data_IF_717918584064
#
_entry.id   IF_717918584064
#
_cell.length_a   1.000
_cell.length_b   1.000
_cell.length_c   1.000
_cell.angle_alpha   90.00
_cell.angle_beta   90.00
_cell.angle_gamma   90.00
#
_symmetry.space_group_name_H-M   'P 1'
#
loop_
_entity.id
_entity.type
_entity.pdbx_description
1 polymer ?
#
# COMPACT_ATOMS: atom_id res chain seq x y z
N UNK A 1 -0.38 16.19 -5.52
CA UNK A 1 0.03 15.93 -3.86
C UNK A 1 -0.89 14.87 -3.39
N UNK A 2 -0.37 13.91 -2.41
CA UNK A 2 -0.94 13.01 -1.57
C UNK A 2 -2.41 13.16 -1.31
N UNK A 3 -2.63 14.21 -1.09
CA UNK A 3 -4.34 14.60 -0.16
C UNK A 3 -5.30 15.33 -1.55
N UNK A 4 -4.67 15.30 -2.92
CA UNK A 4 -5.90 15.61 -3.51
C UNK A 4 -6.85 14.63 -3.87
N UNK A 5 -8.01 15.49 -3.93
CA UNK A 5 -8.95 14.31 -5.02
C UNK A 5 -9.45 13.12 -5.69
N UNK A 6 -8.29 13.41 -6.84
CA UNK A 6 -7.89 12.69 -7.79
C UNK A 6 -6.90 11.61 -6.84
N UNK A 7 -5.92 11.82 -6.11
CA UNK A 7 -5.20 10.70 -5.33
C UNK A 7 -6.04 10.31 -4.43
N UNK A 8 -7.35 10.30 -4.02
CA UNK A 8 -8.00 9.89 -3.16
C UNK A 8 -8.52 8.75 -3.70
N UNK A 9 -9.10 8.83 -5.05
CA UNK A 9 -9.95 7.89 -5.55
C UNK A 9 -9.17 7.02 -6.39
N UNK A 10 -7.91 7.25 -6.55
CA UNK A 10 -7.08 6.67 -7.15
C UNK A 10 -6.41 5.83 -5.75
N UNK A 11 -6.61 5.98 -4.61
CA UNK A 11 -6.23 4.79 -3.21
C UNK A 11 -7.23 4.27 -3.16
N UNK A 12 -8.71 4.52 -3.46
CA UNK A 12 -9.75 4.05 -3.43
C UNK A 12 -10.12 2.71 -4.16
N UNK A 13 -9.43 3.08 -5.64
CA UNK A 13 -9.63 1.57 -7.01
C UNK A 13 -8.33 1.13 -6.23
N UNK A 14 -7.82 1.73 -6.26
CA UNK A 14 -6.48 0.51 -5.44
C UNK A 14 -6.94 -0.20 -4.09
N UNK A 15 -7.25 -0.04 -3.14
CA UNK A 15 -7.78 -0.85 -1.97
C UNK A 15 -9.13 -1.55 -2.67
N UNK A 16 -10.06 -1.52 -3.25
CA UNK A 16 -10.98 -2.28 -4.14
C UNK A 16 -10.21 -3.12 -5.00
N UNK A 17 -9.30 -3.04 -5.67
CA UNK A 17 -7.95 -4.14 -6.40
C UNK A 17 -7.85 -4.80 -5.58
N UNK A 18 -7.32 -4.41 -4.69
CA UNK A 18 -6.32 -5.28 -3.26
C UNK A 18 -7.40 -6.52 -2.69
N UNK A 19 -8.66 -5.78 -2.48
CA UNK A 19 -9.60 -6.28 -1.83
C UNK A 19 -10.31 -7.40 -2.69
N UNK A 20 -10.60 -7.23 -4.01
CA UNK A 20 -10.51 -8.37 -5.18
C UNK A 20 -9.63 -9.69 -5.36
N UNK A 21 -7.72 -9.44 -4.82
CA UNK A 21 -7.45 -10.25 -4.96
C UNK A 21 -7.08 -11.35 -3.58
N UNK A 22 -7.41 -10.40 -1.83
CA UNK A 22 -8.30 -11.00 -0.71
C UNK A 22 -9.21 -12.19 -1.15
N UNK A 23 -10.53 -12.01 -1.98
CA UNK A 23 -11.61 -12.61 -1.87
C UNK A 23 -12.63 -11.73 -0.61
N UNK A 24 -12.26 -10.27 -1.14
CA UNK A 24 -13.22 -9.62 -0.02
C UNK A 24 -12.70 -9.62 0.92
N UNK A 25 -11.96 -10.61 1.59
CA UNK A 25 -11.58 -10.72 3.40
C UNK A 25 -10.34 -9.76 3.41
N UNK A 26 -10.46 -8.96 4.16
CA UNK A 26 -9.95 -7.89 4.22
C UNK A 26 -8.89 -8.08 5.59
N UNK A 27 -9.81 -9.05 6.98
CA UNK A 27 -9.47 -9.43 8.05
C UNK A 27 -9.27 -10.74 7.72
N UNK A 28 -8.27 -10.78 8.41
CA UNK A 28 -7.73 -12.81 8.33
C UNK A 28 -7.99 -13.02 9.60
N UNK A 29 -7.73 -12.06 11.07
CA UNK A 29 -7.79 -12.24 12.19
C UNK A 29 -9.17 -12.97 12.38
N UNK A 30 -9.53 -13.54 13.28
CA UNK A 30 -10.71 -14.66 13.91
C UNK A 30 -11.19 -12.82 14.81
N UNK A 31 -11.57 -12.08 14.26
CA UNK A 31 -12.13 -11.07 15.20
C UNK A 31 -13.21 -11.68 15.68
N UNK A 32 -13.89 -11.68 17.41
CA UNK A 32 -15.13 -11.96 17.81
C UNK A 32 -15.79 -10.48 17.51
N UNK A 33 -17.09 -10.68 17.41
CA UNK A 33 -18.14 -9.67 17.49
C UNK A 33 -18.85 -9.17 18.66
N UNK A 34 -17.91 -8.80 19.32
CA UNK A 34 -18.14 -8.34 20.84
C UNK A 34 -18.78 -7.23 21.17
N UNK A 35 -19.59 -6.71 21.50
CA UNK A 35 -19.98 -5.51 22.13
C UNK A 35 -19.00 -4.69 23.06
N UNK A 36 -18.78 -4.10 22.79
CA UNK A 36 -17.34 -2.84 23.35
C UNK A 36 -16.59 -3.01 23.07
N UNK A 37 -15.69 -3.74 21.92
CA UNK A 37 -14.52 -4.09 21.39
C UNK A 37 -14.02 -2.45 21.09
N UNK A 38 -12.98 -2.55 20.88
CA UNK A 38 -12.25 -0.97 20.05
C UNK A 38 -11.30 -1.48 19.12
N UNK A 39 -10.88 -1.05 17.96
CA UNK A 39 -10.24 -1.27 17.05
C UNK A 39 -9.31 -0.60 16.25
N UNK A 40 -7.93 -0.31 15.91
CA UNK A 40 -7.28 0.81 15.76
C UNK A 40 -6.86 0.29 14.15
N UNK A 41 -7.06 1.13 12.74
CA UNK A 41 -6.64 1.27 11.78
C UNK A 41 -5.43 2.03 11.53
N UNK A 42 -4.37 1.90 11.56
CA UNK A 42 -3.00 2.78 11.70
C UNK A 42 -2.62 2.75 9.89
N UNK A 43 -2.44 4.14 10.02
CA UNK A 43 -2.14 4.71 8.31
C UNK A 43 -3.34 4.60 7.77
N UNK A 44 -4.65 4.79 8.30
CA UNK A 44 -5.84 4.83 7.74
C UNK A 44 -6.30 5.58 6.30
N UNK A 45 -5.49 6.54 5.74
CA UNK A 45 -5.43 6.97 4.60
C UNK A 45 -6.87 7.47 4.21
N UNK A 46 -7.79 7.25 3.43
CA UNK A 46 -8.61 7.67 2.83
C UNK A 46 -10.06 7.16 3.88
N UNK A 47 -9.37 6.14 4.65
CA UNK A 47 -10.37 5.81 5.57
C UNK A 47 -10.98 4.34 5.22
N UNK A 48 -11.25 3.63 3.78
CA UNK A 48 -12.19 2.82 3.48
C UNK A 48 -12.02 1.51 4.40
N UNK A 49 -10.48 1.50 4.55
CA UNK A 49 -10.34 -0.03 5.82
C UNK A 49 -11.35 0.46 7.29
N UNK A 50 -10.71 1.58 7.53
CA UNK A 50 -12.17 1.72 8.90
C UNK A 50 -13.21 2.03 8.44
N UNK A 51 -13.69 2.16 7.18
CA UNK A 51 -15.34 1.83 6.88
C UNK A 51 -15.44 0.87 6.95
N UNK A 52 -15.05 -0.39 6.30
CA UNK A 52 -15.34 -1.76 6.35
C UNK A 52 -15.12 -2.01 7.71
N UNK A 53 -14.09 -1.89 8.63
CA UNK A 53 -14.46 -2.35 9.35
C UNK A 53 -15.18 -1.55 10.24
N UNK A 54 -15.80 -0.90 10.45
CA UNK A 54 -17.07 -0.12 11.11
C UNK A 54 -18.57 -0.61 10.51
N UNK A 55 -18.62 -1.05 9.64
CA UNK A 55 -19.73 -1.69 8.63
C UNK A 55 -19.52 -3.53 9.10
N UNK A 56 -18.13 -4.19 9.12
CA UNK A 56 -18.03 -5.68 9.82
C UNK A 56 -18.54 -5.61 11.26
N UNK A 57 -18.25 -4.99 11.95
CA UNK A 57 -18.24 -4.63 13.64
C UNK A 57 -19.07 -3.53 14.13
N UNK A 58 -20.48 -3.65 13.86
CA UNK A 58 -21.18 -2.27 14.45
C UNK A 58 -20.99 -1.99 15.97
N UNK A 59 -20.75 -3.27 16.55
CA UNK A 59 -21.03 -2.79 17.45
C UNK A 59 -19.29 -2.56 18.30
N UNK A 60 -18.41 -1.99 17.80
CA UNK A 60 -17.10 -2.41 18.13
C UNK A 60 -16.68 -0.52 17.76
N UNK A 61 -16.25 0.40 18.53
CA UNK A 61 -15.64 0.96 18.53
C UNK A 61 -14.26 1.46 17.37
N UNK A 62 -14.88 1.32 16.32
CA UNK A 62 -13.04 1.69 15.23
C UNK A 62 -13.04 3.20 15.32
N UNK A 63 -11.49 3.09 14.83
CA UNK A 63 -10.57 4.28 15.20
C UNK A 63 -9.57 4.34 13.70
N UNK A 64 -9.75 5.43 13.38
CA UNK A 64 -8.81 5.35 12.06
C UNK A 64 -7.26 6.35 12.48
N UNK A 65 -6.54 6.23 11.88
CA UNK A 65 -5.22 7.02 12.45
C UNK A 65 -4.48 7.43 11.27
N UNK A 66 -3.78 8.07 10.66
CA UNK A 66 -3.13 8.69 9.51
C UNK A 66 -1.67 9.91 10.32
N UNK A 67 -1.49 9.87 9.07
CA UNK A 67 0.39 10.58 9.85
C UNK A 67 0.01 11.91 9.00
N UNK A 68 -1.15 12.12 8.25
CA UNK A 68 -1.49 13.64 7.48
C UNK A 68 -2.11 14.33 8.33
N UNK A 69 -1.87 15.72 8.32
CA UNK A 69 -0.74 16.41 7.19
C UNK A 69 0.66 16.63 7.39
N UNK A 70 1.59 16.41 7.16
CA UNK A 70 2.73 16.86 7.07
C UNK A 70 3.20 17.95 7.11
N UNK A 71 3.70 19.11 7.94
CA UNK A 71 4.50 19.70 7.76
C UNK A 71 6.40 19.51 7.78
N UNK A 72 6.96 19.57 6.58
CA UNK A 72 8.43 19.27 6.59
C UNK A 72 8.87 19.98 7.65
N UNK A 73 8.88 19.66 8.87
CA UNK A 73 9.65 19.77 9.96
C UNK A 73 11.02 19.32 10.51
N UNK A 74 11.49 18.08 10.11
CA UNK A 74 12.59 17.51 10.60
C UNK A 74 13.23 16.85 8.82
N UNK A 75 14.36 17.17 9.40
CA UNK A 75 15.25 15.69 8.51
C UNK A 75 14.88 14.67 8.88
N UNK A 76 15.02 14.04 7.01
CA UNK A 76 14.38 12.60 6.93
C UNK A 76 15.80 11.97 7.17
N UNK A 77 16.00 10.97 7.76
CA UNK A 77 17.02 9.89 8.49
C UNK A 77 16.82 8.94 6.96
N UNK A 78 17.94 9.04 6.19
CA UNK A 78 18.22 7.76 5.50
C UNK A 78 17.75 6.62 5.71
N UNK A 79 17.87 6.41 6.87
CA UNK A 79 17.64 4.58 6.86
C UNK A 79 16.07 4.13 7.05
N UNK A 80 15.47 5.08 6.32
CA UNK A 80 13.68 4.76 6.84
C UNK A 80 13.42 4.24 6.19
N UNK A 81 13.37 3.33 4.98
CA UNK A 81 12.44 2.33 4.17
C UNK A 81 13.19 0.93 4.08
N UNK A 82 13.18 0.16 4.44
CA UNK A 82 13.36 -1.12 4.84
C UNK A 82 12.02 -1.91 3.30
N UNK A 83 12.61 -1.94 2.26
CA UNK A 83 11.61 -2.66 1.43
C UNK A 83 11.32 -4.29 1.67
N UNK A 84 11.78 -4.42 2.58
CA UNK A 84 11.55 -6.20 3.01
C UNK A 84 10.59 -6.10 3.89
N UNK A 85 10.13 -4.87 4.88
CA UNK A 85 9.37 -4.82 5.83
C UNK A 85 8.17 -5.53 6.24
N UNK A 86 7.52 -6.27 4.94
CA UNK A 86 6.73 -6.87 5.30
C UNK A 86 7.34 -8.83 4.95
N UNK A 87 8.00 -8.91 4.92
CA UNK A 87 9.02 -10.33 4.94
C UNK A 87 9.35 -10.34 6.70
N UNK A 88 9.96 -9.21 7.39
CA UNK A 88 10.09 -9.92 8.78
C UNK A 88 8.93 -9.12 9.49
N UNK A 89 7.74 -8.37 9.41
CA UNK A 89 6.59 -8.38 9.95
C UNK A 89 6.11 -9.54 11.07
N UNK A 90 6.44 -10.81 10.76
CA UNK A 90 6.30 -12.14 11.73
C UNK A 90 7.33 -12.16 12.24
N UNK A 91 8.97 -12.03 12.13
CA UNK A 91 9.57 -12.14 13.03
C UNK A 91 9.28 -10.78 14.26
N UNK A 92 9.34 -9.36 13.76
CA UNK A 92 8.83 -8.75 15.32
C UNK A 92 7.49 -8.44 15.53
N UNK A 93 6.26 -9.12 15.13
CA UNK A 93 5.56 -9.38 16.08
C UNK A 93 6.17 -10.68 17.06
N UNK A 94 6.89 -11.59 16.73
CA UNK A 94 6.96 -12.53 17.46
C UNK A 94 7.95 -11.62 19.13
N UNK A 95 9.01 -11.58 17.95
CA UNK A 95 9.85 -10.49 19.43
C UNK A 95 9.10 -9.49 20.43
N UNK A 96 8.09 -8.78 19.86
CA UNK A 96 7.39 -7.57 20.68
C UNK A 96 6.13 -9.01 21.23
N UNK A 97 6.09 -10.30 21.51
CA UNK A 97 5.48 -11.30 22.40
C UNK A 97 4.27 -11.01 21.99
N UNK A 98 3.77 -11.40 20.17
CA UNK A 98 2.23 -12.11 20.16
C UNK A 98 2.96 -13.53 19.64
N UNK A 99 1.65 -14.16 20.25
CA UNK A 99 1.24 -15.45 19.72
C UNK A 99 0.59 -15.86 18.70
N UNK A 100 0.52 -17.15 18.11
CA UNK A 100 -0.33 -17.55 17.22
C UNK A 100 -0.14 -16.51 15.49
N UNK A 101 1.03 -16.48 15.92
CA UNK A 101 1.57 -15.90 14.29
C UNK A 101 1.24 -16.15 12.99
N UNK A 102 0.83 -15.86 12.03
CA UNK A 102 0.35 -16.42 10.92
C UNK A 102 0.28 -15.01 10.24
N UNK A 103 1.28 -16.03 8.47
CA UNK A 103 1.52 -14.63 7.34
C UNK A 103 0.68 -16.09 5.98
N UNK A 104 -0.58 -14.80 5.60
CA UNK A 104 -0.30 -14.77 4.12
C UNK A 104 -0.08 -13.97 3.18
N UNK A 105 0.60 -14.17 2.29
CA UNK A 105 1.38 -13.55 1.48
C UNK A 105 0.43 -13.76 -0.03
N UNK A 106 0.21 -12.37 -0.97
CA UNK A 106 -0.94 -12.00 -1.67
C UNK A 106 0.23 -11.98 -3.25
N UNK A 107 -0.14 -11.96 -4.14
CA UNK A 107 0.39 -11.99 -5.08
C UNK A 107 -0.07 -10.62 -5.42
N UNK A 108 1.30 -9.09 -5.53
CA UNK A 108 0.36 -8.22 -5.82
C UNK A 108 1.36 -7.78 -7.87
N UNK A 109 0.11 -8.12 -8.44
CA UNK A 109 0.70 -8.02 -9.77
C UNK A 109 0.92 -6.40 -9.96
N UNK A 110 2.17 -6.14 -10.89
CA UNK A 110 2.47 -5.33 -11.47
C UNK A 110 2.41 -5.01 -12.88
N UNK A 111 2.36 -6.17 -13.72
CA UNK A 111 1.74 -6.32 -15.36
C UNK A 111 0.35 -7.09 -15.25
N UNK A 112 -0.06 -6.54 -15.94
CA UNK A 112 -1.82 -7.53 -16.22
C UNK A 112 -1.83 -9.09 -17.30
N UNK A 113 -0.86 -8.46 -18.10
CA UNK A 113 -1.32 -9.54 -19.64
C UNK A 113 -1.11 -11.29 -18.97
N UNK A 114 -0.16 -11.25 -18.35
CA UNK A 114 0.11 -12.97 -18.40
C UNK A 114 -0.15 -13.03 -17.16
N UNK A 115 -1.15 -12.68 -15.85
CA UNK A 115 -1.68 -12.83 -14.78
C UNK A 115 -3.28 -13.92 -14.66
N UNK A 116 -3.09 -15.17 -13.91
CA UNK A 116 -3.78 -16.40 -14.04
C UNK A 116 -5.28 -15.71 -13.85
N UNK A 117 -5.89 -15.33 -13.02
CA UNK A 117 -6.73 -14.81 -12.47
C UNK A 117 -7.81 -13.42 -12.81
N UNK A 118 -9.12 -13.02 -12.87
CA UNK A 118 -9.24 -11.58 -13.18
C UNK A 118 -8.97 -10.66 -12.39
N UNK A 119 -8.73 -10.82 -11.32
CA UNK A 119 -8.27 -10.15 -10.11
C UNK A 119 -7.05 -9.68 -10.57
N UNK A 120 -5.89 -10.12 -10.53
CA UNK A 120 -4.58 -9.76 -10.85
C UNK A 120 -4.39 -9.46 -12.08
N UNK A 121 -5.04 -9.43 -13.30
CA UNK A 121 -5.05 -8.85 -14.70
C UNK A 121 -5.26 -7.29 -14.48
N UNK A 122 -6.30 -7.03 -13.77
CA UNK A 122 -6.82 -6.21 -13.41
C UNK A 122 -6.43 -4.64 -12.21
N UNK A 123 -5.44 -5.72 -11.23
CA UNK A 123 -4.92 -5.27 -10.55
C UNK A 123 -3.21 -4.51 -11.02
N UNK A 124 -2.81 -5.48 -11.93
CA UNK A 124 -1.68 -5.33 -12.88
C UNK A 124 -2.11 -4.66 -14.18
N UNK A 125 -2.61 -4.35 -14.88
CA UNK A 125 -3.15 -3.56 -15.47
C UNK A 125 -3.22 -1.94 -14.64
N UNK A 126 -4.09 -2.01 -13.90
CA UNK A 126 -4.26 -0.51 -12.81
C UNK A 126 -2.51 -0.30 -12.44
N UNK A 127 -1.90 -1.06 -11.97
CA UNK A 127 -0.16 -0.79 -11.80
C UNK A 127 0.30 -0.01 -12.63
N UNK A 128 0.37 -1.12 -13.82
CA UNK A 128 1.17 -0.50 -14.86
C UNK A 128 1.02 1.14 -15.26
N UNK A 129 -0.45 1.60 -15.31
CA UNK A 129 -0.93 3.02 -15.61
C UNK A 129 -0.60 3.78 -14.30
N UNK A 130 -0.65 3.29 -13.08
CA UNK A 130 -0.50 4.24 -11.93
C UNK A 130 0.67 4.21 -11.18
N UNK A 131 2.02 2.99 -11.09
CA UNK A 131 3.20 3.43 -10.38
C UNK A 131 4.20 4.12 -11.33
N UNK A 132 4.11 4.22 -12.96
CA UNK A 132 5.07 5.39 -13.19
C UNK A 132 4.90 6.38 -12.49
N UNK A 133 3.61 7.02 -12.43
CA UNK A 133 3.05 8.51 -12.00
C UNK A 133 3.54 8.56 -10.56
N UNK A 134 3.73 7.47 -9.63
CA UNK A 134 4.05 7.62 -8.06
C UNK A 134 5.69 7.76 -8.48
N UNK A 135 6.01 7.02 -9.61
CA UNK A 135 7.97 7.12 -8.81
C UNK A 135 8.47 8.54 -9.32
N UNK A 136 7.51 9.68 -10.02
CA UNK A 136 7.96 10.86 -10.39
C UNK A 136 7.98 12.05 -9.29
N UNK A 137 7.07 11.40 -8.09
CA UNK A 137 6.85 11.94 -6.36
C UNK A 137 8.10 11.58 -5.75
N UNK A 138 8.25 10.60 -6.01
CA UNK A 138 10.09 10.05 -5.05
C UNK A 138 11.34 10.25 -5.88
N UNK A 139 11.31 10.53 -6.71
CA UNK A 139 12.23 11.16 -7.78
C UNK A 139 12.77 12.66 -7.15
N UNK A 140 11.49 13.35 -7.58
CA UNK A 140 10.77 15.06 -7.25
C UNK A 140 11.56 14.89 -5.56
N UNK A 141 10.73 14.21 -5.16
CA UNK A 141 11.22 14.40 -3.34
C UNK A 141 12.73 14.04 -2.86
N UNK A 142 13.14 13.39 -3.82
CA UNK A 142 14.74 12.69 -3.90
C UNK A 142 15.94 14.03 -4.21
N UNK A 143 14.99 14.98 -4.88
CA UNK A 143 15.69 15.99 -6.00
C UNK A 143 15.51 17.29 -4.81
N UNK A 144 14.23 17.50 -4.37
CA UNK A 144 13.57 18.74 -3.63
C UNK A 144 14.73 18.89 -1.97
N UNK A 145 15.88 18.12 -1.98
CA UNK A 145 17.03 18.44 -0.76
C UNK A 145 17.40 19.50 -1.31
N UNK A 146 16.75 20.66 -1.60
CA UNK A 146 17.62 21.83 -2.36
C UNK A 146 18.08 22.40 -3.66
N UNK A 147 17.06 21.32 -4.45
CA UNK A 147 17.46 21.63 -6.03
C UNK A 147 16.38 21.79 -6.73
N UNK A 148 16.10 23.18 -7.80
CA UNK A 148 15.06 22.80 -8.90
C UNK A 148 15.54 21.44 -9.65
N UNK A 149 14.77 20.94 -10.20
CA UNK A 149 15.20 19.88 -11.69
C UNK A 149 15.78 20.67 -12.67
N UNK A 150 16.56 20.81 -13.72
CA UNK A 150 16.97 21.24 -14.96
C UNK A 150 15.79 20.23 -15.91
N UNK A 151 15.89 21.31 -17.00
CA UNK A 151 14.88 21.31 -18.31
C UNK A 151 15.98 19.26 -18.77
N UNK A 152 16.93 18.96 -18.44
CA UNK A 152 17.31 17.56 -19.06
C UNK A 152 16.87 16.83 -17.85
N UNK A 153 17.19 17.20 -16.42
CA UNK A 153 16.89 16.00 -15.59
C UNK A 153 15.07 15.85 -15.93
N UNK A 154 14.17 16.87 -15.84
CA UNK A 154 12.82 16.68 -16.49
C UNK A 154 12.49 15.70 -17.89
N UNK A 155 13.39 16.41 -18.32
CA UNK A 155 13.22 15.00 -19.42
C UNK A 155 13.89 13.89 -19.89
N UNK A 156 14.48 13.47 -18.77
CA UNK A 156 15.10 12.31 -18.14
C UNK A 156 14.12 11.60 -17.17
N UNK A 157 13.72 12.11 -16.35
CA UNK A 157 12.55 11.45 -15.54
C UNK A 157 11.18 11.22 -16.48
N UNK A 158 11.02 12.03 -17.62
CA UNK A 158 9.93 11.25 -18.18
C UNK A 158 10.40 10.60 -19.21
N UNK A 159 11.81 10.26 -19.95
CA UNK A 159 11.89 9.30 -20.49
C UNK A 159 11.70 7.79 -20.01
N UNK A 160 12.61 8.34 -18.20
CA UNK A 160 12.57 6.79 -17.64
C UNK A 160 10.77 6.57 -17.17
N UNK A 161 10.26 7.09 -17.30
CA UNK A 161 7.90 6.52 -16.94
C UNK A 161 7.79 6.28 -18.23
N UNK A 162 8.25 6.65 -18.97
CA UNK A 162 7.65 5.77 -20.51
C UNK A 162 8.95 4.66 -20.99
N UNK A 163 9.85 4.00 -20.38
CA UNK A 163 10.27 2.90 -20.40
C UNK A 163 9.61 1.83 -19.17
N UNK A 164 9.27 2.47 -18.10
CA UNK A 164 8.87 1.84 -17.20
C UNK A 164 7.47 1.63 -17.47
N UNK A 165 6.78 2.39 -18.22
CA UNK A 165 5.78 2.32 -18.80
C UNK A 165 5.40 0.90 -19.62
N UNK A 166 5.82 1.01 -20.36
CA UNK A 166 6.42 -0.05 -21.90
C UNK A 166 6.83 -1.45 -21.24
N UNK A 167 7.51 -1.08 -20.11
CA UNK A 167 8.36 -2.55 -19.67
C UNK A 167 6.83 -3.00 -18.41
N UNK A 168 6.07 -2.10 -18.06
CA UNK A 168 4.89 -2.75 -17.34
C UNK A 168 4.20 -3.06 -17.86
N UNK A 169 3.61 -2.39 -18.95
CA UNK A 169 2.47 -2.96 -19.73
C UNK A 169 2.71 -4.02 -20.63
N UNK A 170 3.91 -4.52 -21.12
CA UNK A 170 4.68 -5.66 -22.20
C UNK A 170 4.75 -6.63 -21.26
N UNK A 171 5.39 -6.33 -19.90
CA UNK A 171 5.85 -6.90 -19.23
C UNK A 171 5.03 -8.61 -18.54
N UNK A 172 6.31 -9.80 -18.74
CA UNK A 172 5.29 -10.51 -18.19
C UNK A 172 5.91 -11.64 -16.53
N UNK A 173 4.91 -11.64 -15.44
CA UNK A 173 5.26 -12.40 -14.35
C UNK A 173 6.23 -11.22 -13.27
N UNK A 174 5.63 -9.82 -13.88
CA UNK A 174 6.41 -8.42 -13.09
C UNK A 174 5.45 -8.60 -11.69
N UNK A 175 5.91 -8.87 -10.41
CA UNK A 175 5.05 -8.77 -9.49
C UNK A 175 6.27 -8.62 -7.91
N UNK A 176 5.70 -8.07 -7.05
CA UNK A 176 6.44 -8.40 -5.39
C UNK A 176 5.12 -8.80 -4.65
N UNK A 177 5.61 -9.93 -3.48
CA UNK A 177 4.33 -9.60 -2.42
C UNK A 177 4.09 -9.03 -1.77
N UNK A 178 3.13 -8.85 -1.39
CA UNK A 178 2.29 -8.43 -0.12
C UNK A 178 2.09 -9.37 1.11
N UNK A 179 2.50 -9.39 2.14
CA UNK A 179 2.18 -9.62 3.72
C UNK A 179 1.43 -9.23 4.14
N UNK A 180 0.05 -10.01 4.75
CA UNK A 180 -0.79 -10.20 5.61
C UNK A 180 -0.42 -11.12 6.88
N UNK A 181 0.04 -10.42 7.91
CA UNK A 181 0.63 -10.92 9.44
C UNK A 181 -0.37 -10.69 10.15
N UNK A 182 -1.08 -11.78 11.07
CA UNK A 182 -1.80 -11.53 12.05
C UNK A 182 -1.20 -12.21 12.97
N UNK A 183 -1.19 -11.93 14.25
CA UNK A 183 -1.29 -12.68 15.65
C UNK A 183 -1.82 -11.92 16.96
N UNK A 184 -1.67 -12.63 17.86
CA UNK A 184 -2.68 -12.00 18.92
C UNK A 184 -2.16 -12.39 20.41
N UNK A 185 -2.12 -11.27 20.77
CA UNK A 185 -1.19 -10.68 22.03
C UNK A 185 -2.09 -11.80 23.31
N UNK A 186 -1.20 -12.66 24.48
CA UNK A 186 -1.47 -13.84 25.23
C UNK A 186 -2.30 -13.20 26.19
#
# INVERSE_FOLDING_TARGET
VPNSSPEHTRLETQAKLVSGIMHGNIFHAPIPDRRGSRMLDIGCGTGIVTDDMSQRYPQAECIGLDLSRVPQLRQQNPNRLDTRCGEKTAQWMREAGFVDVQVTPYKWASCGITEETPELRVLGKFNAENVPKMLHFAIERAIADGHVPSEEMRRRIEELRKEMRETLVSGTGLHCIMYVTIGRKP
#
